data_IF_330688571345
#
_entry.id   IF_330688571345
#
_cell.length_a   1.000
_cell.length_b   1.000
_cell.length_c   1.000
_cell.angle_alpha   90.00
_cell.angle_beta   90.00
_cell.angle_gamma   90.00
#
_symmetry.space_group_name_H-M   'P 1'
#
loop_
_entity.id
_entity.type
_entity.pdbx_description
1 polymer ?
#
# COMPACT_ATOMS: atom_id res chain seq x y z
N UNK A 1 -0.82 4.50 61.47
CA UNK A 1 -1.29 3.91 61.58
C UNK A 1 -2.81 4.28 60.57
N UNK A 2 -2.81 3.28 59.99
CA UNK A 2 -4.09 3.01 58.47
C UNK A 2 -4.25 4.27 57.17
N UNK A 3 -3.65 4.21 56.40
CA UNK A 3 -3.80 3.14 55.22
C UNK A 3 -5.11 3.38 54.59
N UNK A 4 -5.69 3.63 53.40
CA UNK A 4 -6.68 3.15 52.36
C UNK A 4 -6.85 3.94 51.97
N UNK A 5 -6.22 4.52 50.54
CA UNK A 5 -6.27 3.86 49.19
C UNK A 5 -7.78 4.66 48.48
N UNK A 6 -7.53 5.17 47.61
CA UNK A 6 -8.23 5.24 46.33
C UNK A 6 -7.53 5.69 44.65
N UNK A 7 -6.93 5.13 44.40
CA UNK A 7 -6.14 4.90 42.69
C UNK A 7 -7.53 5.42 42.05
N UNK A 8 -7.35 6.79 41.53
CA UNK A 8 -8.16 7.25 40.30
C UNK A 8 -7.22 6.30 39.13
N UNK A 9 -7.50 5.09 38.36
CA UNK A 9 -7.19 4.62 37.09
C UNK A 9 -8.00 5.20 36.16
N UNK A 10 -7.42 6.31 35.53
CA UNK A 10 -7.40 7.52 34.58
C UNK A 10 -7.29 6.01 33.45
N UNK A 11 -8.54 5.04 33.06
CA UNK A 11 -8.61 4.20 31.85
C UNK A 11 -8.07 5.15 30.80
N UNK A 12 -6.86 5.46 30.22
CA UNK A 12 -6.75 5.45 28.54
C UNK A 12 -7.68 4.35 27.98
N UNK A 13 -8.47 4.99 27.28
CA UNK A 13 -9.21 4.79 26.16
C UNK A 13 -8.56 4.43 24.95
N UNK A 14 -8.15 3.56 24.61
CA UNK A 14 -6.94 3.32 24.10
C UNK A 14 -8.16 3.07 22.38
N UNK A 15 -8.57 4.36 21.78
CA UNK A 15 -9.06 4.47 20.71
C UNK A 15 -8.15 4.19 19.80
N UNK A 16 -7.55 3.08 19.36
CA UNK A 16 -7.67 2.26 18.11
C UNK A 16 -8.39 3.17 16.81
N UNK A 17 -8.25 4.05 16.21
CA UNK A 17 -8.58 3.96 14.83
C UNK A 17 -8.91 3.21 14.24
N UNK A 18 -10.01 2.96 13.75
CA UNK A 18 -10.20 1.97 12.66
C UNK A 18 -9.69 2.74 11.13
N UNK A 19 -8.54 2.17 10.87
CA UNK A 19 -7.88 2.21 9.67
C UNK A 19 -9.16 1.55 8.53
N UNK A 20 -10.05 2.23 7.91
CA UNK A 20 -10.73 0.90 7.09
C UNK A 20 -9.78 -0.17 6.32
N UNK A 21 -10.83 -1.19 6.01
CA UNK A 21 -9.94 -2.17 5.66
C UNK A 21 -9.40 -2.29 4.13
N UNK A 22 -8.64 -2.75 3.72
CA UNK A 22 -7.66 -2.58 2.67
C UNK A 22 -7.77 -4.16 1.98
N UNK A 23 -8.46 -3.99 0.89
CA UNK A 23 -7.94 -5.57 0.04
C UNK A 23 -7.38 -5.07 -1.48
N UNK A 24 -5.74 -5.77 -1.05
CA UNK A 24 -5.00 -5.27 -2.45
C UNK A 24 -4.31 -6.26 -3.18
N UNK A 25 -4.91 -5.65 -4.39
CA UNK A 25 -4.04 -6.63 -5.32
C UNK A 25 -3.43 -5.70 -6.42
N UNK A 26 -2.89 -6.23 -7.18
CA UNK A 26 -1.97 -5.98 -7.91
C UNK A 26 -1.56 -6.63 -9.39
N UNK A 27 -1.78 -6.16 -10.24
CA UNK A 27 -0.94 -6.78 -11.83
C UNK A 27 0.41 -7.37 -11.83
N UNK A 28 1.15 -7.93 -11.80
CA UNK A 28 2.61 -8.35 -12.31
C UNK A 28 2.72 -8.24 -13.77
N UNK A 29 2.11 -8.55 -14.08
CA UNK A 29 2.60 -8.57 -15.44
C UNK A 29 1.54 -8.65 -16.49
N UNK A 30 1.46 -7.57 -18.03
CA UNK A 30 0.34 -7.47 -18.81
C UNK A 30 0.95 -7.79 -20.22
N UNK A 31 0.32 -8.65 -20.76
CA UNK A 31 0.63 -8.68 -22.17
C UNK A 31 0.01 -8.77 -23.41
N UNK A 32 0.32 -8.96 -24.72
CA UNK A 32 -1.01 -8.49 -25.75
C UNK A 32 -1.32 -7.13 -25.94
N UNK A 33 -2.49 -6.14 -26.37
CA UNK A 33 -3.10 -5.24 -26.42
C UNK A 33 -3.78 -4.74 -25.47
N UNK A 34 -4.33 -3.43 -25.23
CA UNK A 34 -5.07 -2.74 -24.31
C UNK A 34 -6.28 -3.43 -24.11
N UNK A 35 -6.86 -3.75 -25.30
CA UNK A 35 -8.12 -4.03 -25.98
C UNK A 35 -8.32 -5.83 -25.82
N UNK A 36 -6.82 -6.67 -25.69
CA UNK A 36 -7.47 -8.13 -25.79
C UNK A 36 -5.52 -8.32 -25.06
N UNK A 37 -5.81 -8.19 -23.72
CA UNK A 37 -4.73 -8.37 -22.77
C UNK A 37 -5.16 -9.46 -21.48
N UNK A 38 -3.52 -10.26 -21.36
CA UNK A 38 -3.39 -11.48 -20.01
C UNK A 38 -3.16 -10.77 -19.12
N UNK A 39 -3.62 -10.79 -18.07
CA UNK A 39 -2.43 -9.84 -16.76
C UNK A 39 -2.71 -10.98 -15.70
N UNK A 40 -1.06 -11.25 -15.50
CA UNK A 40 -1.06 -12.47 -14.49
C UNK A 40 -1.27 -11.17 -12.76
N UNK A 41 -1.53 -11.80 -11.73
CA UNK A 41 -2.24 -11.16 -10.82
C UNK A 41 -1.57 -11.44 -9.56
N UNK A 42 -1.85 -10.78 -8.05
CA UNK A 42 -1.77 -11.43 -7.05
C UNK A 42 -2.87 -10.23 -6.79
N UNK A 43 -3.99 -11.14 -5.52
CA UNK A 43 -4.99 -10.58 -4.55
C UNK A 43 -4.00 -10.69 -3.32
N UNK A 44 -3.25 -9.82 -2.87
CA UNK A 44 -2.29 -9.92 -1.75
C UNK A 44 -2.35 -10.43 -0.19
N UNK A 45 -3.64 -9.05 -0.24
CA UNK A 45 -4.00 -9.55 1.07
C UNK A 45 -5.80 -8.61 1.29
N UNK A 46 -6.35 -8.86 2.57
CA UNK A 46 -7.42 -8.52 2.37
C UNK A 46 -7.45 -8.05 4.01
N UNK A 47 -7.28 -6.84 4.65
CA UNK A 47 -7.30 -6.43 5.89
C UNK A 47 -8.46 -7.02 6.97
N UNK A 48 -8.19 -7.22 7.83
CA UNK A 48 -9.62 -7.30 8.63
C UNK A 48 -10.79 -5.81 8.50
N UNK A 49 -12.15 -6.35 8.23
CA UNK A 49 -13.45 -5.68 7.99
C UNK A 49 -13.51 -4.98 9.53
N UNK A 50 -14.56 -3.84 9.64
CA UNK A 50 -14.98 -3.23 10.49
C UNK A 50 -16.00 -3.90 10.49
N UNK A 51 -16.50 -5.01 11.67
CA UNK A 51 -17.78 -5.12 12.12
C UNK A 51 -19.11 -4.54 11.75
N UNK A 52 -18.96 -3.48 11.52
CA UNK A 52 -20.18 -2.10 10.93
C UNK A 52 -20.09 -2.44 9.51
N UNK A 53 -18.61 -2.56 8.81
CA UNK A 53 -18.98 -1.87 7.52
C UNK A 53 -19.90 -2.55 6.55
N UNK A 54 -21.07 -2.49 5.68
CA UNK A 54 -22.07 -2.84 5.43
C UNK A 54 -21.38 -3.55 3.78
N UNK A 55 -22.17 -5.09 3.35
CA UNK A 55 -21.99 -5.83 2.31
C UNK A 55 -23.32 -5.05 1.41
N UNK A 56 -22.12 -4.41 0.22
CA UNK A 56 -23.00 -3.51 -0.76
C UNK A 56 -24.19 -4.28 -1.52
N UNK A 57 -24.58 -5.56 -1.14
CA UNK A 57 -25.41 -6.52 -2.40
C UNK A 57 -26.05 -7.36 -1.52
N UNK A 58 -26.24 -6.87 0.08
CA UNK A 58 -27.15 -7.63 1.03
C UNK A 58 -27.93 -7.52 0.57
N UNK A 59 -29.37 -8.52 0.36
CA UNK A 59 -30.40 -8.59 0.10
C UNK A 59 -30.73 -8.56 -1.22
N UNK A 60 -29.30 -8.65 -2.07
CA UNK A 60 -30.08 -9.27 -3.47
C UNK A 60 -30.40 -10.80 -3.71
N UNK A 61 -31.19 -10.79 -4.62
CA UNK A 61 -31.77 -11.92 -5.00
C UNK A 61 -30.55 -12.86 -5.22
N UNK A 62 -29.84 -12.67 -5.99
CA UNK A 62 -28.14 -13.43 -6.02
C UNK A 62 -27.08 -12.66 -5.66
N UNK A 63 -26.16 -13.05 -4.99
CA UNK A 63 -24.80 -12.12 -4.82
C UNK A 63 -23.45 -12.73 -5.08
N UNK A 64 -22.63 -12.92 -5.54
CA UNK A 64 -21.59 -13.73 -4.90
C UNK A 64 -20.05 -12.83 -5.55
N UNK A 65 -19.28 -12.99 -4.84
CA UNK A 65 -17.84 -13.22 -4.75
C UNK A 65 -16.82 -13.75 -5.84
N UNK A 66 -16.85 -12.83 -6.73
CA UNK A 66 -15.75 -13.25 -8.02
C UNK A 66 -14.33 -12.71 -7.74
N UNK A 67 -13.73 -13.63 -8.59
CA UNK A 67 -11.73 -12.69 -9.18
C UNK A 67 -12.63 -12.37 -10.52
N UNK A 68 -12.43 -11.27 -10.48
CA UNK A 68 -12.33 -10.44 -11.90
C UNK A 68 -11.87 -9.60 -12.33
N UNK A 69 -11.72 -8.67 -13.21
CA UNK A 69 -11.23 -7.29 -13.45
C UNK A 69 -12.22 -6.22 -14.06
N UNK A 70 -11.61 -4.75 -14.06
CA UNK A 70 -12.74 -4.11 -14.69
C UNK A 70 -12.55 -4.32 -15.54
N UNK A 71 -13.47 -4.26 -16.72
CA UNK A 71 -13.76 -4.37 -17.77
C UNK A 71 -13.96 -2.98 -18.85
N UNK A 72 -14.50 -2.32 -18.28
CA UNK A 72 -14.48 -0.65 -18.76
C UNK A 72 -14.75 0.10 -17.90
N UNK A 73 -14.17 1.73 -18.63
CA UNK A 73 -14.17 2.65 -17.53
C UNK A 73 -14.67 3.42 -16.61
N UNK A 74 -16.61 2.61 -16.66
CA UNK A 74 -17.05 2.44 -15.03
C UNK A 74 -16.63 1.69 -14.08
N UNK A 75 -15.77 0.84 -14.07
CA UNK A 75 -15.22 -0.28 -13.51
C UNK A 75 -16.63 -1.55 -13.18
N UNK A 76 -17.11 -1.56 -14.54
CA UNK A 76 -18.04 -2.81 -14.52
C UNK A 76 -17.25 -4.26 -14.22
N UNK A 77 -17.49 -5.59 -14.18
CA UNK A 77 -16.88 -6.81 -14.14
C UNK A 77 -16.51 -7.42 -15.33
N UNK A 78 -15.97 -7.60 -16.04
CA UNK A 78 -15.74 -8.74 -17.40
C UNK A 78 -15.80 -10.24 -16.70
N UNK A 79 -15.30 -10.91 -17.53
CA UNK A 79 -15.18 -12.51 -17.38
C UNK A 79 -14.53 -12.76 -15.94
N UNK A 80 -14.89 -13.44 -15.55
CA UNK A 80 -14.56 -13.76 -14.22
C UNK A 80 -13.63 -14.92 -14.05
N UNK A 81 -12.53 -14.82 -13.33
CA UNK A 81 -11.70 -15.34 -13.54
C UNK A 81 -11.94 -17.06 -12.63
N UNK A 82 -12.88 -16.88 -11.48
CA UNK A 82 -13.17 -17.57 -10.39
C UNK A 82 -14.09 -17.32 -9.76
N UNK A 83 -15.52 -17.78 -9.75
CA UNK A 83 -16.36 -17.63 -8.61
C UNK A 83 -16.65 -17.88 -7.73
N UNK A 84 -16.55 -17.79 -6.26
CA UNK A 84 -16.01 -17.82 -4.71
C UNK A 84 -16.89 -18.37 -3.91
N UNK A 85 -17.92 -17.46 -3.68
CA UNK A 85 -19.12 -17.51 -2.86
C UNK A 85 -20.28 -16.63 -3.21
N UNK A 86 -21.58 -17.23 -2.21
CA UNK A 86 -22.23 -16.59 -2.26
C UNK A 86 -22.51 -15.77 -1.05
N UNK A 87 -22.80 -14.24 -0.90
CA UNK A 87 -22.88 -13.69 -0.13
C UNK A 87 -24.27 -12.54 0.47
N UNK A 88 -24.93 -12.55 -0.43
CA UNK A 88 -26.44 -11.73 -0.58
C UNK A 88 -26.91 -12.16 1.13
N UNK A 89 -26.77 -12.89 1.98
CA UNK A 89 -26.93 -12.95 3.08
C UNK A 89 -26.41 -12.47 4.06
N UNK A 90 -24.97 -12.68 4.23
CA UNK A 90 -24.25 -11.71 4.78
C UNK A 90 -24.46 -10.21 4.68
N UNK A 91 -24.73 -9.59 6.14
CA UNK A 91 -24.57 -7.99 6.41
C UNK A 91 -23.91 -7.16 6.05
N UNK A 92 -22.15 -8.07 6.19
CA UNK A 92 -21.42 -6.99 6.65
C UNK A 92 -20.12 -7.85 6.18
N UNK A 93 -19.24 -6.77 5.57
CA UNK A 93 -17.85 -6.96 4.46
C UNK A 93 -17.16 -8.24 5.63
N UNK A 94 -17.29 -7.89 6.95
CA UNK A 94 -16.31 -9.08 7.61
C UNK A 94 -16.93 -10.00 8.09
N UNK A 95 -18.43 -10.64 7.22
CA UNK A 95 -18.51 -11.51 7.20
C UNK A 95 -18.30 -12.21 5.34
N UNK A 96 -18.39 -11.36 4.74
CA UNK A 96 -18.09 -11.39 3.44
C UNK A 96 -16.53 -11.95 3.17
N UNK A 97 -15.88 -11.08 3.89
CA UNK A 97 -14.34 -11.73 3.69
C UNK A 97 -13.93 -13.03 4.57
N UNK A 98 -14.61 -13.42 5.73
CA UNK A 98 -14.35 -14.79 6.06
C UNK A 98 -15.13 -15.47 5.59
N UNK A 99 -15.94 -15.65 4.58
CA UNK A 99 -16.44 -16.60 3.45
C UNK A 99 -15.76 -16.69 2.43
N UNK A 100 -15.05 -15.87 2.26
CA UNK A 100 -13.88 -16.01 0.95
C UNK A 100 -12.81 -16.52 1.08
N UNK A 101 -12.24 -16.16 2.78
CA UNK A 101 -11.12 -16.42 2.71
C UNK A 101 -11.46 -18.24 3.56
N UNK A 102 -12.09 -18.77 4.15
CA UNK A 102 -12.67 -19.99 3.80
C UNK A 102 -12.42 -20.91 2.85
N UNK A 103 -12.53 -20.43 1.51
CA UNK A 103 -12.84 -20.97 0.08
C UNK A 103 -11.47 -20.59 -0.37
N UNK A 104 -10.46 -19.60 -0.30
CA UNK A 104 -9.14 -19.16 -0.87
C UNK A 104 -8.09 -19.00 0.08
N UNK A 105 -7.30 -19.31 -0.05
CA UNK A 105 -6.24 -18.56 0.74
C UNK A 105 -5.36 -17.47 -0.18
N UNK A 106 -4.87 -15.94 0.55
CA UNK A 106 -4.04 -15.15 0.33
C UNK A 106 -2.99 -15.29 0.58
N UNK A 107 -1.49 -15.31 0.13
CA UNK A 107 -1.91 -14.64 -1.37
C UNK A 107 -2.33 -15.00 -2.40
N UNK A 108 -3.73 -14.70 -3.41
CA UNK A 108 -4.27 -15.76 -4.12
C UNK A 108 -3.49 -15.20 -5.94
N UNK A 109 -2.73 -16.06 -6.41
CA UNK A 109 -2.29 -15.65 -8.03
C UNK A 109 -3.19 -16.10 -8.94
N UNK A 110 -2.80 -15.89 -9.86
CA UNK A 110 -3.81 -16.64 -11.28
C UNK A 110 -3.43 -15.41 -12.62
N UNK A 111 -4.35 -15.40 -13.69
CA UNK A 111 -4.42 -14.89 -15.07
C UNK A 111 -5.74 -14.40 -15.36
N UNK A 112 -5.87 -13.13 -15.80
CA UNK A 112 -6.87 -12.69 -15.84
C UNK A 112 -7.19 -12.32 -17.35
N UNK A 113 -8.22 -12.74 -18.82
CA UNK A 113 -7.84 -12.77 -19.96
C UNK A 113 -9.22 -11.30 -19.82
N UNK A 114 -8.77 -10.26 -20.78
CA UNK A 114 -9.44 -8.93 -20.86
C UNK A 114 -9.49 -8.79 -22.64
N UNK A 115 -10.82 -8.83 -23.10
CA UNK A 115 -10.83 -8.51 -24.33
C UNK A 115 -11.91 -7.49 -24.22
N UNK A 116 -11.97 -6.47 -24.61
CA UNK A 116 -13.33 -5.59 -24.39
C UNK A 116 -12.65 -4.17 -25.13
N UNK A 117 -13.09 -2.96 -24.76
CA UNK A 117 -12.48 -1.54 -24.31
C UNK A 117 -11.45 -1.09 -24.22
N UNK A 118 -10.49 -0.67 -24.93
CA UNK A 118 -8.97 -0.35 -24.53
C UNK A 118 -8.95 0.51 -23.11
N UNK A 119 -8.41 -0.54 -21.72
CA UNK A 119 -8.01 0.12 -20.43
C UNK A 119 -6.90 0.79 -20.74
N UNK A 120 -6.11 2.33 -20.36
CA UNK A 120 -5.06 2.15 -20.25
C UNK A 120 -4.95 1.46 -18.88
N UNK A 121 -3.48 1.39 -18.26
CA UNK A 121 -2.71 0.48 -17.43
C UNK A 121 -3.17 1.05 -16.03
N UNK A 122 -3.26 2.34 -16.04
CA UNK A 122 -4.03 2.89 -14.56
C UNK A 122 -5.18 2.40 -14.14
N UNK A 123 -6.39 2.01 -15.57
CA UNK A 123 -7.75 1.96 -15.30
C UNK A 123 -8.01 0.42 -15.09
N UNK A 124 -7.04 -1.02 -15.54
CA UNK A 124 -6.78 -2.11 -15.54
C UNK A 124 -6.41 -2.39 -13.39
N UNK A 125 -7.37 -3.50 -13.30
CA UNK A 125 -7.53 -4.12 -12.03
C UNK A 125 -8.12 -5.43 -12.21
N UNK A 126 -7.43 -6.32 -11.56
CA UNK A 126 -7.59 -7.20 -11.10
C UNK A 126 -8.54 -8.00 -9.62
N UNK A 127 -9.24 -7.94 -9.02
CA UNK A 127 -9.83 -7.69 -7.56
C UNK A 127 -10.91 -9.12 -7.16
N UNK A 128 -10.87 -8.73 -6.17
CA UNK A 128 -13.01 -9.57 -5.15
C UNK A 128 -13.68 -8.73 -6.12
N UNK A 129 -15.03 -8.45 -6.96
CA UNK A 129 -15.93 -8.40 -7.33
C UNK A 129 -17.12 -8.70 -6.13
N UNK A 130 -18.45 -8.05 -6.14
CA UNK A 130 -18.99 -8.56 -5.91
C UNK A 130 -20.42 -8.84 -7.08
N UNK A 131 -21.21 -9.39 -7.19
CA UNK A 131 -21.97 -9.53 -8.53
C UNK A 131 -22.86 -10.72 -8.92
N UNK A 132 -24.21 -10.40 -9.13
CA UNK A 132 -24.98 -10.78 -9.46
C UNK A 132 -25.51 -12.09 -9.86
N UNK A 133 -24.41 -12.61 -10.49
CA UNK A 133 -24.38 -13.67 -10.73
C UNK A 133 -22.80 -14.89 -10.87
N UNK A 134 -22.63 -15.72 -10.85
CA UNK A 134 -21.27 -16.47 -11.10
C UNK A 134 -20.77 -16.21 -12.23
N UNK A 135 -19.91 -16.18 -12.82
CA UNK A 135 -18.95 -16.37 -13.87
C UNK A 135 -18.58 -15.09 -14.91
N UNK A 136 -19.38 -13.95 -14.02
CA UNK A 136 -18.58 -12.33 -14.35
C UNK A 136 -19.84 -11.78 -15.29
N UNK A 137 -19.46 -10.68 -16.29
CA UNK A 137 -20.54 -10.21 -16.65
C UNK A 137 -21.91 -9.92 -16.73
N UNK A 138 -21.71 -9.53 -15.38
CA UNK A 138 -22.94 -8.86 -14.67
C UNK A 138 -23.11 -7.67 -14.08
N UNK A 139 -24.32 -7.30 -13.17
CA UNK A 139 -24.04 -6.14 -12.68
C UNK A 139 -23.33 -6.27 -10.97
N UNK A 140 -22.67 -5.55 -10.70
CA UNK A 140 -21.44 -5.77 -9.90
C UNK A 140 -19.83 -4.90 -9.98
N UNK A 141 -19.39 -4.55 -8.75
CA UNK A 141 -17.98 -3.99 -8.46
C UNK A 141 -17.28 -4.49 -7.89
N UNK A 142 -15.97 -3.97 -7.75
CA UNK A 142 -14.85 -4.04 -6.83
C UNK A 142 -15.79 -3.75 -5.43
N UNK A 143 -15.50 -4.81 -4.92
CA UNK A 143 -15.46 -5.01 -3.19
C UNK A 143 -15.00 -2.94 -2.53
N UNK A 144 -15.62 -2.57 -1.81
CA UNK A 144 -15.39 -1.55 -1.41
C UNK A 144 -13.94 -1.09 -0.51
N UNK A 145 -13.76 -1.02 -0.80
CA UNK A 145 -11.88 -0.78 0.34
C UNK A 145 -10.69 -1.50 -0.98
N UNK A 146 -11.06 -1.76 -1.94
CA UNK A 146 -9.84 -2.42 -2.75
C UNK A 146 -9.24 -1.15 -3.54
N UNK A 147 -7.71 -1.61 -3.37
CA UNK A 147 -7.04 -0.78 -3.57
C UNK A 147 -6.24 -1.70 -4.68
N UNK A 148 -6.46 -1.22 -5.74
CA UNK A 148 -5.74 -2.07 -7.24
C UNK A 148 -3.93 -1.22 -7.54
N UNK A 149 -3.35 -1.88 -7.18
CA UNK A 149 -2.01 -1.51 -7.60
C UNK A 149 -2.14 -1.22 -9.13
N UNK A 150 -1.35 -0.37 -9.66
CA UNK A 150 -1.19 -0.05 -11.16
C UNK A 150 -0.86 -1.34 -11.95
N UNK A 151 -1.50 -1.62 -12.64
CA UNK A 151 -1.07 -2.66 -13.78
C UNK A 151 0.16 -1.86 -14.11
N UNK A 152 1.05 -3.43 -13.92
CA UNK A 152 2.32 -2.46 -14.19
C UNK A 152 2.11 -2.66 -16.12
N UNK A 153 2.14 -1.32 -16.87
CA UNK A 153 2.10 -1.20 -18.24
C UNK A 153 3.08 -2.07 -18.78
N UNK A 154 3.12 -2.33 -20.20
CA UNK A 154 4.16 -2.97 -20.82
C UNK A 154 5.70 -1.48 -20.53
N UNK A 155 5.28 -0.58 -19.60
CA UNK A 155 6.70 0.31 -19.26
C UNK A 155 7.41 -0.51 -17.78
N UNK A 156 8.73 -0.40 -18.01
CA UNK A 156 9.67 -1.65 -17.09
C UNK A 156 9.00 -1.37 -15.42
N UNK A 157 9.74 -2.33 -15.06
CA UNK A 157 9.45 -2.52 -13.49
C UNK A 157 10.86 -1.89 -12.95
N UNK A 158 10.41 -1.40 -11.57
CA UNK A 158 11.75 -0.69 -11.66
C UNK A 158 12.09 -1.88 -9.47
N UNK A 159 12.88 -1.79 -8.46
CA UNK A 159 13.25 -1.88 -7.51
C UNK A 159 14.05 -1.42 -6.99
N UNK A 160 14.25 -1.45 -5.53
CA UNK A 160 15.31 -1.19 -4.81
C UNK A 160 16.25 -1.77 -4.34
N UNK A 161 17.08 -2.63 -5.05
CA UNK A 161 18.21 -3.37 -4.85
C UNK A 161 18.76 -3.32 -2.91
N UNK A 162 18.82 -2.62 -2.24
CA UNK A 162 19.92 -1.98 -0.93
C UNK A 162 19.20 -2.95 -0.29
N UNK A 163 18.35 -3.47 -0.01
CA UNK A 163 16.94 -3.96 1.03
C UNK A 163 16.74 -2.51 2.26
N UNK A 164 16.20 -2.74 3.24
CA UNK A 164 15.97 -1.69 4.33
C UNK A 164 17.25 -0.22 4.65
N UNK A 165 17.24 0.73 3.99
CA UNK A 165 18.07 2.03 4.33
C UNK A 165 18.41 2.40 6.14
N UNK A 166 19.49 2.10 6.72
CA UNK A 166 19.61 1.97 8.25
C UNK A 166 20.59 3.10 8.27
N UNK A 167 20.16 4.88 8.84
CA UNK A 167 20.68 5.61 9.15
C UNK A 167 20.99 5.50 10.64
N UNK A 168 22.03 5.31 11.34
CA UNK A 168 22.49 5.14 12.23
C UNK A 168 23.16 6.40 13.02
N UNK A 169 22.66 7.05 13.67
CA UNK A 169 23.50 8.15 14.15
C UNK A 169 24.58 8.00 15.68
N UNK A 170 24.69 6.40 16.10
CA UNK A 170 25.00 6.16 16.77
C UNK A 170 25.15 7.09 18.66
N UNK A 171 25.35 7.04 19.42
CA UNK A 171 25.25 7.97 20.42
C UNK A 171 25.47 9.16 20.43
N UNK A 172 24.93 10.40 20.79
CA UNK A 172 24.68 11.68 20.58
C UNK A 172 24.57 12.39 21.30
N UNK A 173 25.32 13.35 21.62
CA UNK A 173 24.57 14.32 22.88
C UNK A 173 23.62 15.48 22.40
N UNK A 174 23.01 15.62 23.89
CA UNK A 174 22.03 16.87 23.00
C UNK A 174 22.41 18.18 22.46
N UNK A 175 23.76 18.23 22.39
CA UNK A 175 24.12 20.05 22.04
C UNK A 175 24.37 19.12 20.71
N UNK A 176 24.98 18.15 20.30
CA UNK A 176 25.27 17.45 18.62
C UNK A 176 23.85 17.15 18.36
N UNK A 177 22.70 16.67 18.08
CA UNK A 177 21.56 16.14 18.07
C UNK A 177 21.31 17.44 16.92
N UNK A 178 21.11 18.69 17.25
CA UNK A 178 20.41 19.55 16.13
C UNK A 178 21.26 19.72 14.82
N UNK A 179 20.67 19.13 13.34
CA UNK A 179 21.36 19.35 12.60
C UNK A 179 22.08 18.08 11.99
N UNK A 180 22.41 17.11 12.85
CA UNK A 180 23.41 15.97 13.02
C UNK A 180 22.94 15.13 11.60
N UNK A 181 23.71 14.41 10.76
CA UNK A 181 23.07 14.38 9.59
C UNK A 181 24.00 12.98 9.89
N UNK A 182 23.19 11.84 8.89
CA UNK A 182 23.76 10.33 7.99
C UNK A 182 23.28 10.35 6.66
N UNK A 183 24.12 9.82 5.63
CA UNK A 183 24.00 9.70 4.68
C UNK A 183 24.40 7.93 4.27
N UNK A 184 23.47 7.39 3.29
CA UNK A 184 23.52 6.02 2.72
C UNK A 184 23.38 6.23 1.52
N UNK A 185 23.05 5.00 0.63
CA UNK A 185 23.29 5.16 -0.96
C UNK A 185 22.51 3.71 -0.96
N UNK A 186 21.17 4.19 -1.81
CA UNK A 186 20.47 3.13 -2.34
C UNK A 186 20.82 3.03 -4.09
N UNK A 187 20.35 1.90 -4.68
CA UNK A 187 20.73 1.44 -5.77
C UNK A 187 19.30 1.25 -6.37
N UNK A 188 18.87 1.56 -7.62
CA UNK A 188 17.42 1.59 -8.54
C UNK A 188 17.80 0.51 -9.27
N UNK A 189 17.45 -0.38 -9.59
CA UNK A 189 17.43 -1.28 -11.07
C UNK A 189 15.91 -0.96 -11.92
N UNK A 190 15.88 -0.91 -13.20
CA UNK A 190 14.48 -1.25 -13.80
C UNK A 190 14.88 -2.39 -15.35
N UNK A 191 13.76 -2.89 -15.26
CA UNK A 191 14.24 -4.27 -16.61
C UNK A 191 13.93 -3.84 -17.77
N UNK A 192 13.76 -1.97 -17.92
CA UNK A 192 13.53 -1.50 -19.24
C UNK A 192 14.21 0.16 -18.83
N UNK A 193 14.80 0.63 -20.11
CA UNK A 193 15.18 2.63 -19.90
C UNK A 193 14.11 3.02 -19.65
N UNK A 194 14.06 4.01 -18.33
CA UNK A 194 13.42 4.64 -17.66
C UNK A 194 13.40 5.98 -16.85
N UNK A 195 12.55 7.05 -17.26
CA UNK A 195 12.82 8.43 -16.07
C UNK A 195 11.56 7.55 -14.94
N UNK A 196 12.31 8.08 -14.43
CA UNK A 196 11.24 7.85 -12.53
C UNK A 196 11.95 8.92 -11.55
N UNK A 197 10.85 8.76 -10.70
CA UNK A 197 10.89 10.31 -9.50
C UNK A 197 10.87 9.07 -8.10
N UNK A 198 12.01 9.16 -7.47
CA UNK A 198 12.43 8.39 -6.56
C UNK A 198 11.99 9.39 -4.68
N UNK A 199 10.83 9.37 -4.21
CA UNK A 199 10.26 9.97 -3.11
C UNK A 199 10.89 9.55 -1.84
N UNK A 200 11.17 10.05 -1.27
CA UNK A 200 11.26 9.64 0.45
C UNK A 200 10.23 10.50 1.36
N UNK A 201 9.51 9.58 2.33
CA UNK A 201 8.57 10.08 2.72
C UNK A 201 8.44 9.62 4.22
N UNK A 202 8.26 10.38 5.37
CA UNK A 202 7.62 9.98 6.59
C UNK A 202 6.73 10.53 7.00
N UNK A 203 6.13 10.07 8.59
CA UNK A 203 4.79 9.80 8.29
C UNK A 203 4.41 11.12 9.05
N UNK A 204 4.74 12.00 9.07
CA UNK A 204 4.55 13.63 9.70
C UNK A 204 4.77 14.38 8.67
N UNK A 205 4.33 14.55 7.92
CA UNK A 205 4.46 15.84 6.24
C UNK A 205 5.53 15.49 5.71
N UNK A 206 6.19 14.32 5.49
CA UNK A 206 7.50 13.87 4.43
C UNK A 206 8.61 13.89 6.02
N UNK A 207 8.44 14.16 6.92
CA UNK A 207 9.01 14.35 8.12
C UNK A 207 9.16 12.90 8.80
N UNK A 208 10.12 12.33 9.62
CA UNK A 208 10.09 11.08 10.34
C UNK A 208 10.11 11.44 11.56
N UNK A 209 8.95 11.22 12.52
CA UNK A 209 8.84 10.99 13.96
C UNK A 209 10.04 10.35 14.68
N UNK A 210 11.08 10.52 15.25
CA UNK A 210 12.00 9.83 16.00
C UNK A 210 11.12 8.96 17.47
N UNK A 211 10.23 10.58 18.20
CA UNK A 211 9.95 10.52 19.50
C UNK A 211 8.51 10.29 19.34
N UNK A 212 7.68 9.84 19.80
CA UNK A 212 6.60 9.76 20.02
C UNK A 212 5.88 11.36 20.49
N UNK A 213 6.29 11.98 21.21
CA UNK A 213 5.98 13.48 21.20
C UNK A 213 6.59 14.48 20.53
N UNK A 214 6.87 14.40 19.44
CA UNK A 214 7.69 15.00 18.23
C UNK A 214 9.08 16.10 18.54
N UNK A 215 9.76 15.82 19.85
CA UNK A 215 10.61 16.82 20.49
C UNK A 215 12.17 16.20 18.94
N UNK A 216 12.01 15.17 18.59
CA UNK A 216 13.01 14.87 17.69
C UNK A 216 12.69 14.40 16.47
N UNK A 217 12.75 14.75 15.24
CA UNK A 217 12.45 14.12 13.97
C UNK A 217 13.59 14.40 13.12
N UNK A 218 13.46 13.81 12.01
CA UNK A 218 14.25 13.71 10.99
C UNK A 218 13.62 13.96 9.42
N UNK A 219 14.34 15.10 9.17
CA UNK A 219 14.10 15.49 7.58
C UNK A 219 14.96 14.19 6.77
N UNK A 220 14.45 14.32 5.70
CA UNK A 220 15.02 13.06 4.61
C UNK A 220 15.12 14.21 3.74
N UNK A 221 16.52 13.28 2.85
CA UNK A 221 16.75 14.46 1.33
C UNK A 221 16.96 13.43 0.18
N UNK A 222 17.31 12.86 -0.65
CA UNK A 222 17.65 12.25 -2.18
C UNK A 222 18.38 13.08 -2.61
N UNK A 223 19.49 12.42 -3.31
CA UNK A 223 20.32 13.25 -4.03
C UNK A 223 20.13 14.92 -3.63
N UNK A 224 20.35 15.48 -2.82
CA UNK A 224 20.09 16.61 -1.79
C UNK A 224 18.67 17.53 -2.13
N UNK A 225 18.01 17.00 -2.88
CA UNK A 225 16.70 17.58 -2.97
C UNK A 225 15.41 16.69 -1.51
N UNK A 226 14.76 17.72 -0.85
CA UNK A 226 14.21 17.46 -0.21
C UNK A 226 13.34 16.05 -0.57
N UNK A 227 13.30 15.28 0.45
CA UNK A 227 12.23 13.76 0.12
C UNK A 227 11.08 13.80 -0.33
N UNK A 228 10.45 14.65 0.10
CA UNK A 228 8.84 15.02 -0.49
C UNK A 228 8.49 16.02 -2.15
N UNK A 229 9.94 16.22 -2.30
CA UNK A 229 9.92 16.52 -3.60
C UNK A 229 10.24 15.66 -4.51
N UNK A 230 11.24 14.59 -3.84
CA UNK A 230 11.71 13.48 -4.90
C UNK A 230 13.12 14.10 -5.66
N UNK A 231 13.86 13.00 -5.94
CA UNK A 231 14.89 13.08 -6.83
C UNK A 231 14.56 12.18 -8.45
N UNK A 232 14.29 12.94 -9.37
CA UNK A 232 14.24 12.19 -11.17
C UNK A 232 15.40 11.86 -11.00
N UNK A 233 15.06 10.61 -11.17
CA UNK A 233 16.31 9.45 -12.15
C UNK A 233 16.23 9.12 -13.63
N UNK A 234 17.28 9.15 -14.12
CA UNK A 234 17.28 7.86 -15.14
C UNK A 234 18.01 6.58 -14.99
N UNK A 235 17.36 5.73 -15.18
CA UNK A 235 17.80 4.22 -14.86
C UNK A 235 17.95 3.45 -16.42
N UNK A 236 19.15 2.69 -16.26
CA UNK A 236 18.74 1.95 -17.81
C UNK A 236 18.50 0.43 -17.70
N UNK A 237 17.73 0.01 -18.89
CA UNK A 237 17.29 -0.97 -18.82
C UNK A 237 18.42 -2.25 -18.13
N UNK A 238 18.20 -3.04 -17.51
CA UNK A 238 19.51 -3.59 -16.68
C UNK A 238 20.08 -3.19 -16.36
N UNK A 239 20.32 -1.79 -15.88
CA UNK A 239 21.71 -1.30 -14.85
C UNK A 239 20.64 -0.93 -13.92
N UNK A 240 21.61 0.15 -13.19
CA UNK A 240 21.57 0.38 -11.92
C UNK A 240 22.05 2.18 -12.01
N UNK A 241 20.83 2.35 -11.04
CA UNK A 241 20.95 4.60 -11.10
C UNK A 241 21.67 4.21 -9.22
N UNK A 242 22.58 4.83 -8.49
CA UNK A 242 22.56 5.24 -7.56
C UNK A 242 22.08 6.45 -7.04
N UNK A 243 21.21 6.34 -5.76
CA UNK A 243 20.19 7.42 -5.25
C UNK A 243 20.70 7.53 -3.64
N UNK A 244 21.29 9.10 -3.45
CA UNK A 244 21.80 9.19 -1.99
C UNK A 244 20.54 9.44 -0.63
N UNK A 245 20.74 8.52 0.07
CA UNK A 245 19.71 9.14 0.81
C UNK A 245 20.19 9.87 2.35
N UNK A 246 19.65 10.70 2.80
CA UNK A 246 20.38 11.40 3.67
C UNK A 246 19.30 12.21 4.52
N UNK A 247 19.75 11.60 5.94
CA UNK A 247 18.81 11.94 6.88
C UNK A 247 19.15 12.90 7.88
N UNK A 248 18.82 14.19 7.97
CA UNK A 248 19.62 15.47 9.53
C UNK A 248 18.81 15.39 10.36
N UNK A 249 19.03 15.11 11.53
CA UNK A 249 17.87 15.29 13.00
C UNK A 249 17.36 17.01 13.01
N UNK A 250 16.50 17.26 13.59
CA UNK A 250 15.45 18.43 14.02
C UNK A 250 15.28 17.81 15.21
N UNK A 251 15.49 19.31 16.66
CA UNK A 251 14.60 19.13 17.93
C UNK A 251 13.98 20.67 18.00
N UNK A 252 12.78 20.00 18.73
CA UNK A 252 11.59 20.78 18.87
C UNK A 252 12.04 20.98 20.36
N UNK A 253 12.98 21.91 21.14
CA UNK A 253 12.67 22.08 22.39
C UNK A 253 13.72 21.36 23.11
N UNK A 254 13.52 20.83 23.80
CA UNK A 254 14.73 20.15 24.72
C UNK A 254 14.29 18.44 24.40
N UNK A 255 14.99 17.87 24.41
CA UNK A 255 15.03 16.56 23.47
C UNK A 255 15.29 15.26 25.21
N UNK A 256 14.28 14.80 25.95
CA UNK A 256 14.61 13.92 26.99
C UNK A 256 16.11 13.12 26.73
N UNK A 257 16.79 12.73 27.48
CA UNK A 257 17.62 11.29 26.95
C UNK A 257 17.39 10.13 26.86
N UNK A 258 17.39 9.32 25.97
CA UNK A 258 17.11 8.10 25.63
C UNK A 258 17.42 7.56 24.18
N UNK A 259 16.75 6.35 24.42
CA UNK A 259 17.15 5.41 22.81
C UNK A 259 15.67 6.16 21.69
N UNK A 260 16.11 6.75 20.34
CA UNK A 260 14.61 7.14 19.40
C UNK A 260 15.01 6.77 18.62
N UNK A 261 14.11 6.15 17.66
CA UNK A 261 14.08 5.35 16.65
C UNK A 261 12.59 6.04 15.96
N UNK A 262 12.94 5.84 14.12
CA UNK A 262 11.71 6.10 13.57
C UNK A 262 12.13 5.54 11.67
N UNK A 263 10.93 5.75 10.98
CA UNK A 263 10.84 5.08 9.75
C UNK A 263 10.05 5.88 9.08
N UNK A 264 10.52 5.60 7.75
CA UNK A 264 9.85 6.13 6.14
C UNK A 264 9.77 5.57 5.25
N UNK A 265 9.63 5.66 4.45
CA UNK A 265 9.34 5.02 3.22
C UNK A 265 9.87 5.68 1.58
N UNK A 266 11.04 4.68 0.92
CA UNK A 266 11.29 5.44 -0.29
C UNK A 266 9.97 4.82 -1.27
N UNK A 267 9.49 5.59 -2.09
CA UNK A 267 8.66 5.33 -3.18
C UNK A 267 9.24 5.54 -4.29
N UNK A 268 8.93 4.65 -5.02
CA UNK A 268 8.72 4.71 -6.70
C UNK A 268 7.85 5.04 -7.63
N UNK A 269 8.23 6.35 -8.05
CA UNK A 269 6.94 6.91 -9.19
C UNK A 269 7.60 6.45 -10.65
N UNK A 270 6.54 5.93 -11.08
CA UNK A 270 6.93 4.94 -12.65
C UNK A 270 5.90 6.47 -13.41
N UNK A 271 6.51 6.33 -14.32
CA UNK A 271 5.68 7.23 -16.17
C UNK A 271 4.12 6.61 -16.92
#
# INVERSE_FOLDING_TARGET
>A
MNLFLKLLAAGTLLWSASSGASIFSYITASSGSPANAVYTYIIERWDPEDSSAPNPCYGWSTCWININHKHDIDGSPGASVKSIVRVEKFRTLAEVREAVLQKISLPYQGKAEHRGPALNSNQECVGLFYESKSGGWSNGRLLPGSLCGIAPPPVGACEVNSGSVILDYGDIDEFSLPGAARNQSITVTCNLDMNILVIASGADSGRVPLRADNSLYADLFLNNNPGEKGAPIYVPGGGETRVDVKSVLQARGRVAAGAFEGSGSIILVMP
#
